data_IF_279082528235
#
_entry.id   IF_279082528235
#
_cell.length_a   1.000
_cell.length_b   1.000
_cell.length_c   1.000
_cell.angle_alpha   90.00
_cell.angle_beta   90.00
_cell.angle_gamma   90.00
#
_symmetry.space_group_name_H-M   'P 1'
#
loop_
_entity.id
_entity.type
_entity.pdbx_description
1 polymer ?
#
# COMPACT_ATOMS: atom_id res chain seq x y z
N UNK A 1 11.66 -4.63 7.61
CA UNK A 1 10.81 -3.30 6.72
C UNK A 1 9.93 -4.28 5.84
N UNK A 2 10.58 -4.56 4.32
CA UNK A 2 9.83 -4.96 3.66
C UNK A 2 9.34 -6.61 4.05
N UNK A 3 10.60 -7.71 4.62
CA UNK A 3 9.85 -8.80 4.70
C UNK A 3 8.73 -9.11 5.97
N UNK A 4 8.90 -7.82 6.67
CA UNK A 4 7.95 -7.69 7.54
C UNK A 4 6.54 -7.35 7.23
N UNK A 5 6.83 -6.69 6.13
CA UNK A 5 5.05 -6.51 5.69
C UNK A 5 4.68 -7.95 4.69
N UNK A 6 5.63 -8.14 4.07
CA UNK A 6 5.41 -9.96 3.05
C UNK A 6 4.62 -10.80 4.10
N UNK A 7 5.35 -10.35 5.66
CA UNK A 7 4.74 -11.95 6.47
C UNK A 7 3.98 -11.44 6.84
N UNK A 8 3.27 -10.23 7.26
CA UNK A 8 1.65 -9.99 7.18
C UNK A 8 0.83 -9.85 5.69
N UNK A 9 1.14 -9.61 4.92
CA UNK A 9 0.70 -10.10 4.08
C UNK A 9 0.19 -11.47 3.70
N UNK A 10 0.97 -12.32 3.51
CA UNK A 10 0.94 -13.63 3.80
C UNK A 10 -0.42 -14.30 4.76
N UNK A 11 0.07 -13.43 5.51
CA UNK A 11 -1.48 -13.82 7.16
C UNK A 11 -2.55 -13.32 6.29
N UNK A 12 -2.98 -12.24 5.69
CA UNK A 12 -3.91 -11.33 5.17
C UNK A 12 -4.39 -12.54 4.19
N UNK A 13 -3.30 -13.02 3.47
CA UNK A 13 -3.92 -14.02 2.53
C UNK A 13 -4.35 -15.34 2.55
N UNK A 14 -3.67 -15.88 4.01
CA UNK A 14 -4.19 -17.48 4.19
C UNK A 14 -5.32 -17.35 5.17
N UNK A 15 -6.20 -15.79 5.70
CA UNK A 15 -7.03 -15.55 6.72
C UNK A 15 -8.21 -15.22 5.52
N UNK A 16 -8.22 -14.49 3.77
CA UNK A 16 -9.02 -14.51 3.27
C UNK A 16 -8.58 -14.72 1.89
N UNK A 17 -8.78 -15.98 1.65
CA UNK A 17 -8.35 -16.95 0.75
C UNK A 17 -9.03 -15.96 -0.69
N UNK A 18 -10.05 -15.37 -0.59
CA UNK A 18 -10.28 -14.81 -2.03
C UNK A 18 -9.59 -13.54 -2.42
N UNK A 19 -8.73 -13.24 -1.65
CA UNK A 19 -8.75 -11.68 -1.57
C UNK A 19 -7.71 -11.96 -3.15
N UNK A 20 -7.83 -10.47 -3.99
CA UNK A 20 -7.10 -10.59 -5.10
C UNK A 20 -5.78 -9.95 -4.64
N UNK A 21 -5.66 -9.28 -3.80
CA UNK A 21 -4.40 -8.17 -3.56
C UNK A 21 -4.01 -7.11 -1.93
N UNK A 22 -3.46 -6.91 -1.92
CA UNK A 22 -3.01 -6.30 -0.87
C UNK A 22 -2.51 -5.11 -0.58
N UNK A 23 -3.35 -4.02 -0.64
CA UNK A 23 -2.30 -2.27 -0.01
C UNK A 23 -1.32 -2.80 0.86
N UNK A 24 -0.47 -2.03 0.85
CA UNK A 24 0.24 -1.58 2.06
C UNK A 24 1.30 -0.33 1.49
N UNK A 25 1.33 0.62 2.83
CA UNK A 25 2.85 1.60 2.53
C UNK A 25 3.33 1.65 4.05
N UNK A 26 4.79 2.10 4.22
CA UNK A 26 5.32 2.54 5.00
C UNK A 26 5.29 4.15 4.63
N UNK A 27 5.07 4.35 6.63
CA UNK A 27 6.02 5.64 6.72
C UNK A 27 6.92 5.55 7.67
N UNK A 28 8.29 6.36 6.96
CA UNK A 28 9.66 6.27 7.57
C UNK A 28 9.98 7.83 8.04
N UNK A 29 9.59 8.44 9.06
CA UNK A 29 10.13 9.72 9.12
C UNK A 29 9.36 10.73 8.36
N UNK A 30 9.49 11.60 6.81
CA UNK A 30 9.03 12.27 6.24
C UNK A 30 8.64 11.33 4.54
N UNK A 31 9.12 10.01 4.94
CA UNK A 31 8.96 9.20 3.43
C UNK A 31 7.95 8.27 3.62
N UNK A 32 6.82 8.08 2.75
CA UNK A 32 6.14 7.39 2.09
C UNK A 32 6.43 6.01 0.89
N UNK A 33 6.52 4.95 1.11
CA UNK A 33 6.72 4.14 0.02
C UNK A 33 5.15 2.96 0.03
N UNK A 34 4.03 2.56 -1.15
CA UNK A 34 3.33 2.21 -1.43
C UNK A 34 3.50 0.86 -1.99
N UNK A 35 3.30 -0.32 -1.61
CA UNK A 35 3.52 -1.73 -1.78
C UNK A 35 2.05 -1.95 -2.91
N UNK A 36 1.99 -2.66 -3.80
CA UNK A 36 1.02 -3.75 -4.23
C UNK A 36 1.28 -5.21 -4.28
N UNK A 37 0.91 -5.78 -3.20
CA UNK A 37 1.02 -7.54 -3.19
C UNK A 37 -0.10 -8.22 -3.49
N UNK A 38 0.42 -9.18 -4.86
CA UNK A 38 -0.94 -10.51 -5.33
C UNK A 38 0.01 -12.14 -5.00
N UNK A 39 -0.78 -12.92 -5.62
CA UNK A 39 0.07 -13.94 -5.52
C UNK A 39 0.80 -13.77 -6.04
N UNK A 40 1.34 -13.58 -7.04
CA UNK A 40 2.14 -13.39 -7.70
C UNK A 40 3.80 -12.84 -7.23
N UNK A 41 3.62 -11.85 -6.59
CA UNK A 41 4.77 -11.02 -5.85
C UNK A 41 4.10 -9.67 -5.42
N UNK A 42 5.05 -8.64 -5.08
CA UNK A 42 4.68 -7.50 -5.10
C UNK A 42 5.45 -6.53 -5.85
N UNK A 43 4.44 -5.33 -6.56
CA UNK A 43 4.71 -3.99 -6.91
C UNK A 43 5.26 -2.79 -6.18
N UNK A 44 6.46 -2.90 -6.13
CA UNK A 44 6.59 -1.31 -5.24
C UNK A 44 6.93 -0.11 -6.11
N UNK A 45 6.40 1.10 -5.43
CA UNK A 45 6.62 1.71 -5.86
C UNK A 45 8.35 2.64 -5.63
N UNK A 46 7.90 3.97 -6.39
CA UNK A 46 9.79 4.46 -5.64
C UNK A 46 8.76 5.11 -3.97
N UNK A 47 10.30 5.31 -3.18
CA UNK A 47 10.36 6.15 -1.92
C UNK A 47 10.11 7.67 -2.37
N UNK A 48 8.89 8.43 -1.71
CA UNK A 48 8.29 9.60 -2.07
C UNK A 48 8.61 10.52 -0.26
N UNK A 49 9.35 11.38 -0.62
CA UNK A 49 9.52 12.20 0.20
C UNK A 49 8.57 13.41 0.22
N UNK A 50 7.68 13.16 1.38
CA UNK A 50 6.45 14.20 1.26
C UNK A 50 6.58 15.21 1.66
N UNK A 51 7.91 15.77 2.06
CA UNK A 51 8.38 17.24 2.64
C UNK A 51 9.35 17.64 1.65
N UNK A 52 9.13 17.29 0.47
CA UNK A 52 10.50 17.68 -0.83
C UNK A 52 9.73 19.06 -1.02
N UNK A 53 8.16 19.00 -1.66
CA UNK A 53 7.76 20.10 -2.30
C UNK A 53 5.87 19.97 -2.25
N UNK A 54 5.39 20.78 -2.50
CA UNK A 54 3.98 20.83 -2.22
C UNK A 54 3.32 20.01 -3.20
N UNK A 55 3.48 19.58 -4.34
CA UNK A 55 3.40 18.31 -4.84
C UNK A 55 3.40 16.71 -4.71
N UNK A 56 4.29 16.96 -3.25
CA UNK A 56 4.33 15.75 -2.69
C UNK A 56 3.66 15.21 -1.41
N UNK A 57 3.51 16.85 -0.66
CA UNK A 57 2.56 16.84 0.33
C UNK A 57 1.36 16.39 -0.19
N UNK A 58 0.44 17.24 -1.25
CA UNK A 58 -1.01 17.21 -2.19
C UNK A 58 -0.95 14.92 -2.24
N UNK A 59 0.33 14.71 -3.11
CA UNK A 59 0.22 13.38 -3.63
C UNK A 59 0.13 12.76 -2.27
N UNK A 60 0.77 12.88 -1.35
CA UNK A 60 0.71 12.03 0.01
C UNK A 60 -0.52 12.27 0.76
N UNK A 61 -1.86 13.44 0.64
CA UNK A 61 -2.58 13.13 0.51
C UNK A 61 -4.22 12.76 -0.08
N UNK A 62 -3.94 12.85 -1.60
CA UNK A 62 -4.33 12.01 -2.19
C UNK A 62 -4.15 10.36 -2.19
N UNK A 63 -2.95 9.86 -1.96
CA UNK A 63 -3.05 8.65 -1.71
C UNK A 63 -3.67 7.77 -0.61
N UNK A 64 -3.82 8.72 0.59
CA UNK A 64 -4.10 8.43 1.79
C UNK A 64 -5.93 8.87 1.18
N UNK A 65 -6.60 9.96 1.13
CA UNK A 65 -8.05 9.64 0.00
C UNK A 65 -8.55 8.69 -0.82
N UNK A 66 -7.46 8.03 -1.73
CA UNK A 66 -7.56 6.99 -2.60
C UNK A 66 -7.53 6.04 -1.76
N UNK A 67 -7.20 5.33 -0.58
CA UNK A 67 -7.64 4.76 0.25
C UNK A 67 -8.77 4.37 1.00
N UNK A 68 -9.48 5.89 1.35
CA UNK A 68 -10.58 6.14 1.98
C UNK A 68 -11.43 5.90 1.27
N UNK A 69 -11.73 6.64 -0.19
CA UNK A 69 -12.47 5.84 -1.32
C UNK A 69 -13.23 4.70 -2.02
N UNK A 70 -11.82 3.65 -2.00
CA UNK A 70 -11.85 2.73 -2.44
C UNK A 70 -12.62 1.78 -2.01
N UNK A 71 -13.65 1.28 -3.05
CA UNK A 71 -14.74 0.00 -2.88
C UNK A 71 -14.40 -1.24 -2.74
N UNK A 72 -14.54 -2.21 -1.90
CA UNK A 72 -14.41 -3.29 -1.73
C UNK A 72 -12.95 -3.97 -2.83
N UNK A 73 -13.79 -4.23 -4.19
CA UNK A 73 -13.03 -4.39 -5.08
C UNK A 73 -12.12 -4.03 -5.94
N UNK A 74 -11.91 -2.74 -5.35
CA UNK A 74 -10.56 -1.96 -5.29
C UNK A 74 -9.38 -2.18 -4.34
N UNK A 75 -10.14 -2.25 -3.09
CA UNK A 75 -9.14 -2.91 -2.31
C UNK A 75 -8.65 -4.32 -2.19
N UNK A 76 -9.03 -4.88 -2.86
CA UNK A 76 -8.64 -6.69 -3.33
C UNK A 76 -9.50 -7.57 -3.21
N UNK A 77 -10.62 -7.25 -2.50
CA UNK A 77 -11.69 -8.02 -2.35
C UNK A 77 -12.76 -8.87 -3.69
N UNK A 78 -12.78 -9.84 -3.52
CA UNK A 78 -13.54 -10.63 -4.31
C UNK A 78 -15.25 -10.42 -4.02
#
# INVERSE_FOLDING_TARGET
>A
TIVQLAAYVREVFGAQFTRRFVHAFTICGSFVRCYLFDRAGVSISERINIRKNHRTEELFIRILQSYASMDPTQLGFD
#
